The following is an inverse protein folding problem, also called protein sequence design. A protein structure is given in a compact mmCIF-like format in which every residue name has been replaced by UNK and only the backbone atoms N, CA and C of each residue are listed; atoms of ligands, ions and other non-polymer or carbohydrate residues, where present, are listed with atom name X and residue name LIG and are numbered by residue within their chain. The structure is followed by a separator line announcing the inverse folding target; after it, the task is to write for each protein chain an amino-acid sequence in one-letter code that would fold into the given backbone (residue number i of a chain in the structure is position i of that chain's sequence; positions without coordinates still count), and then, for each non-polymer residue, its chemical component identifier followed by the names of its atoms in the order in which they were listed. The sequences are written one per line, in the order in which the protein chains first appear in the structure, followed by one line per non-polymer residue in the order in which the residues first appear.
data_IF_486915803454
#
_entry.id   IF_486915803454
#
_cell.length_a   1.000
_cell.length_b   1.000
_cell.length_c   1.000
_cell.angle_alpha   90.00
_cell.angle_beta   90.00
_cell.angle_gamma   90.00
#
_symmetry.space_group_name_H-M   'P 1'
#
loop_
_entity.id
_entity.type
_entity.pdbx_description
1 polymer ?
#
# COMPACT_ATOMS: atom_id res chain seq x y z
N UNK A 1 -21.37 10.57 70.91
CA UNK A 1 -22.65 9.81 71.12
C UNK A 1 -23.99 10.62 70.83
N UNK A 2 -24.57 10.96 70.08
CA UNK A 2 -26.27 10.76 70.15
C UNK A 2 -26.63 11.50 69.18
N UNK A 3 -27.94 10.27 68.51
CA UNK A 3 -28.82 10.84 67.74
C UNK A 3 -29.81 12.08 67.12
N UNK A 4 -29.81 12.65 66.33
CA UNK A 4 -31.15 12.72 65.97
C UNK A 4 -31.58 12.82 64.37
N UNK A 5 -32.15 11.89 63.96
CA UNK A 5 -32.65 11.53 62.55
C UNK A 5 -33.62 12.58 61.62
N UNK A 6 -33.67 12.85 60.91
CA UNK A 6 -35.08 13.22 59.79
C UNK A 6 -35.14 13.11 58.41
N UNK A 7 -35.40 11.63 58.00
CA UNK A 7 -36.05 11.59 56.86
C UNK A 7 -36.59 12.73 56.13
N UNK A 8 -36.71 13.21 54.55
CA UNK A 8 -37.37 13.52 53.68
C UNK A 8 -37.26 12.88 52.10
N UNK A 9 -38.18 12.08 52.41
CA UNK A 9 -39.02 11.46 51.11
C UNK A 9 -39.20 12.61 50.20
N UNK A 10 -38.35 12.14 48.54
CA UNK A 10 -38.63 12.88 47.55
C UNK A 10 -38.83 11.72 46.65
N UNK A 11 -39.78 10.73 46.49
CA UNK A 11 -39.94 10.11 45.27
C UNK A 11 -41.10 10.80 44.22
N UNK A 12 -40.53 10.79 42.94
CA UNK A 12 -40.90 10.77 42.17
C UNK A 12 -39.72 10.58 40.57
N UNK A 13 -40.03 9.39 39.87
CA UNK A 13 -40.96 9.02 38.94
C UNK A 13 -40.71 9.52 37.95
N UNK A 14 -39.86 9.80 36.80
CA UNK A 14 -40.05 9.79 35.50
C UNK A 14 -39.30 8.24 34.75
N UNK A 15 -40.06 8.50 33.56
CA UNK A 15 -40.31 6.89 33.13
C UNK A 15 -39.27 7.01 32.09
N UNK A 16 -38.83 5.26 31.74
CA UNK A 16 -37.96 5.11 30.50
C UNK A 16 -38.41 5.86 29.37
N UNK A 17 -38.09 6.75 28.62
CA UNK A 17 -37.93 6.72 27.38
C UNK A 17 -36.51 6.14 26.30
N UNK A 18 -37.00 4.33 25.86
CA UNK A 18 -36.47 4.15 25.12
C UNK A 18 -36.24 4.66 23.35
N UNK A 19 -35.60 5.62 23.07
CA UNK A 19 -35.60 6.25 21.68
C UNK A 19 -34.13 5.56 20.72
N UNK A 20 -34.40 5.47 19.79
CA UNK A 20 -33.05 5.03 19.09
C UNK A 20 -32.68 6.05 18.06
N UNK A 21 -31.26 6.48 18.18
CA UNK A 21 -30.88 7.35 17.07
C UNK A 21 -29.30 7.24 17.27
N UNK A 22 -28.73 6.68 15.92
CA UNK A 22 -28.75 7.29 14.80
C UNK A 22 -27.72 6.45 14.38
N UNK A 23 -27.85 5.43 12.93
CA UNK A 23 -26.47 5.50 12.63
C UNK A 23 -25.66 6.30 11.89
N UNK A 24 -24.63 6.56 12.05
CA UNK A 24 -23.69 7.50 11.81
C UNK A 24 -23.28 7.19 10.22
N UNK A 25 -23.86 8.06 9.28
CA UNK A 25 -23.49 7.47 7.97
C UNK A 25 -22.04 8.35 7.66
N UNK A 26 -21.06 7.66 8.25
CA UNK A 26 -19.96 7.92 7.49
C UNK A 26 -19.64 8.96 5.90
N UNK A 27 -19.47 10.38 6.07
CA UNK A 27 -19.49 10.88 5.02
C UNK A 27 -18.69 10.24 3.88
N UNK A 28 -18.89 9.88 2.66
CA UNK A 28 -18.12 8.96 1.82
C UNK A 28 -17.28 10.45 1.24
N UNK A 29 -16.19 11.07 1.86
CA UNK A 29 -15.13 11.41 0.68
C UNK A 29 -14.47 10.90 -0.69
N UNK A 30 -15.67 11.40 -1.68
CA UNK A 30 -15.00 10.68 -2.89
C UNK A 30 -14.01 11.20 -3.49
N UNK A 31 -12.23 10.39 -3.98
CA UNK A 31 -11.93 10.67 -4.72
C UNK A 31 -11.89 10.44 -6.23
N UNK A 32 -11.96 11.80 -6.67
CA UNK A 32 -12.46 12.22 -8.24
C UNK A 32 -11.01 11.85 -8.33
N UNK A 33 -11.32 10.69 -9.67
CA UNK A 33 -9.90 10.36 -10.62
C UNK A 33 -10.08 9.67 -11.23
N UNK A 34 -9.96 9.35 -12.51
CA UNK A 34 -9.15 8.75 -14.17
C UNK A 34 -8.84 7.04 -13.05
N UNK A 35 -9.98 5.94 -13.92
CA UNK A 35 -9.72 4.94 -14.27
C UNK A 35 -8.79 4.38 -15.15
N UNK A 36 -7.52 4.85 -14.68
CA UNK A 36 -6.17 3.96 -15.82
C UNK A 36 -6.86 2.49 -15.83
N UNK A 37 -7.14 2.49 -17.18
CA UNK A 37 -7.62 0.61 -17.24
C UNK A 37 -6.17 0.16 -17.39
N UNK A 38 -5.39 -0.43 -16.49
CA UNK A 38 -4.16 -1.31 -16.58
C UNK A 38 -4.00 -2.27 -17.46
N UNK A 39 -3.78 -1.99 -18.41
CA UNK A 39 -3.56 -3.40 -19.66
C UNK A 39 -2.40 -3.51 -19.45
N UNK A 40 -2.83 -5.28 -19.00
CA UNK A 40 -1.90 -6.44 -18.64
C UNK A 40 -1.63 -6.98 -20.35
N UNK A 41 -0.31 -6.47 -20.97
CA UNK A 41 0.22 -7.45 -22.35
C UNK A 41 1.27 -8.12 -21.28
N UNK A 42 0.31 -9.86 -21.41
CA UNK A 42 0.99 -10.76 -20.84
C UNK A 42 1.90 -11.65 -22.68
N UNK A 43 3.02 -10.66 -21.85
CA UNK A 43 4.20 -11.32 -22.74
C UNK A 43 4.11 -13.02 -22.95
N UNK A 44 4.12 -13.20 -24.53
CA UNK A 44 4.05 -14.30 -24.98
C UNK A 44 5.15 -15.79 -24.32
N UNK A 45 4.34 -16.35 -23.88
CA UNK A 45 5.27 -17.94 -23.84
C UNK A 45 6.46 -18.28 -24.48
N UNK A 46 7.61 -17.67 -24.52
CA UNK A 46 8.91 -18.32 -24.93
C UNK A 46 9.56 -17.39 -24.31
N UNK A 47 10.46 -18.17 -23.42
CA UNK A 47 12.36 -17.81 -23.27
C UNK A 47 12.55 -16.23 -22.78
N UNK A 48 12.28 -15.79 -22.05
CA UNK A 48 12.78 -14.22 -21.61
C UNK A 48 11.95 -13.80 -20.67
N UNK A 49 12.53 -13.47 -19.25
CA UNK A 49 11.96 -12.68 -18.28
C UNK A 49 10.77 -11.59 -18.84
N UNK A 50 9.49 -11.60 -18.28
CA UNK A 50 8.08 -11.08 -18.87
C UNK A 50 8.52 -9.78 -18.70
N UNK A 51 8.88 -8.31 -19.60
CA UNK A 51 9.12 -7.33 -19.40
C UNK A 51 7.74 -6.55 -18.54
N UNK A 52 6.88 -6.06 -17.33
CA UNK A 52 6.23 -5.13 -17.43
C UNK A 52 6.44 -3.72 -18.14
N UNK A 53 5.41 -3.59 -18.83
CA UNK A 53 5.69 -1.97 -19.39
C UNK A 53 4.35 -0.97 -18.48
N UNK A 54 4.40 -0.15 -18.24
CA UNK A 54 3.61 0.74 -17.57
C UNK A 54 3.95 2.50 -17.46
N UNK A 55 2.88 3.26 -17.55
CA UNK A 55 3.18 4.57 -17.79
C UNK A 55 3.28 4.99 -16.32
N UNK A 56 4.25 6.28 -16.56
CA UNK A 56 4.42 7.06 -15.48
C UNK A 56 2.98 7.63 -14.60
N UNK A 57 3.16 7.62 -13.21
CA UNK A 57 1.81 8.30 -12.81
C UNK A 57 0.73 7.19 -12.14
N UNK A 58 0.88 5.87 -12.93
CA UNK A 58 0.10 4.90 -13.01
C UNK A 58 0.20 4.07 -11.46
N UNK A 59 -0.71 2.93 -11.24
CA UNK A 59 -0.25 2.19 -10.51
C UNK A 59 0.44 0.71 -11.04
N UNK A 60 1.89 0.33 -10.40
CA UNK A 60 2.17 -0.85 -11.09
C UNK A 60 2.09 -1.84 -9.83
N UNK A 61 1.62 -3.14 -10.16
CA UNK A 61 1.76 -4.44 -9.18
C UNK A 61 2.87 -5.58 -10.04
N UNK A 62 3.81 -6.08 -8.73
CA UNK A 62 5.28 -6.76 -9.52
C UNK A 62 4.58 -7.66 -9.05
N UNK A 63 4.60 -9.42 -9.88
CA UNK A 63 3.99 -10.33 -8.66
C UNK A 63 5.26 -11.14 -8.48
N UNK A 64 5.88 -10.27 -7.55
CA UNK A 64 7.14 -11.29 -6.18
C UNK A 64 6.86 -11.76 -5.32
N UNK A 65 7.38 -13.04 -4.94
CA UNK A 65 6.83 -13.35 -3.80
C UNK A 65 7.27 -12.78 -2.81
N UNK A 66 5.83 -13.27 -1.34
CA UNK A 66 6.86 -12.60 -0.42
C UNK A 66 7.94 -12.46 0.35
N UNK A 67 8.28 -11.71 0.54
CA UNK A 67 9.95 -11.47 1.26
C UNK A 67 9.79 -10.44 2.21
N UNK A 68 10.83 -10.47 3.34
CA UNK A 68 11.13 -9.80 4.27
C UNK A 68 11.55 -7.96 3.56
N UNK A 69 12.76 -8.35 2.33
CA UNK A 69 13.12 -7.20 1.32
C UNK A 69 12.87 -7.65 0.09
N UNK A 70 13.21 -6.06 -0.73
CA UNK A 70 13.12 -6.59 -2.05
C UNK A 70 14.37 -5.67 -2.24
N UNK A 71 14.85 -5.96 -3.82
CA UNK A 71 16.00 -5.20 -4.05
C UNK A 71 15.19 -4.71 -5.93
N UNK A 72 15.89 -3.59 -6.12
CA UNK A 72 15.69 -3.22 -7.53
C UNK A 72 17.17 -2.52 -7.99
N UNK A 73 17.25 -2.99 -9.09
CA UNK A 73 18.81 -2.24 -9.80
C UNK A 73 17.79 -1.08 -11.07
N UNK A 74 18.25 0.17 -10.60
CA UNK A 74 17.55 1.35 -11.61
C UNK A 74 18.96 2.00 -12.09
N UNK A 75 18.44 2.68 -13.37
CA UNK A 75 19.57 3.69 -13.95
C UNK A 75 20.00 5.28 -13.32
N UNK A 76 20.67 5.75 -12.81
CA UNK A 76 20.62 7.09 -12.14
C UNK A 76 20.60 8.63 -13.29
N UNK A 77 20.88 9.44 -13.21
CA UNK A 77 20.76 10.64 -14.16
C UNK A 77 22.14 10.34 -15.12
N UNK A 78 23.35 9.58 -14.47
CA UNK A 78 24.45 9.44 -15.30
C UNK A 78 24.07 8.08 -16.14
N UNK A 79 23.34 7.35 -16.29
CA UNK A 79 22.97 6.16 -16.77
C UNK A 79 23.72 4.51 -15.94
N UNK A 80 24.74 4.99 -14.50
CA UNK A 80 24.65 4.01 -13.65
C UNK A 80 23.48 3.52 -13.05
N UNK A 81 23.99 2.01 -13.18
CA UNK A 81 23.14 1.14 -12.80
C UNK A 81 23.54 1.34 -11.01
N UNK A 82 22.48 1.26 -10.03
CA UNK A 82 22.30 1.76 -8.73
C UNK A 82 21.19 0.72 -7.94
N UNK A 83 21.70 0.01 -6.98
CA UNK A 83 20.80 -1.04 -6.31
C UNK A 83 19.91 -0.68 -5.42
N UNK A 84 18.82 -0.71 -5.02
CA UNK A 84 18.18 -0.22 -4.03
C UNK A 84 17.60 -1.25 -3.07
N UNK A 85 17.09 -0.63 -1.57
CA UNK A 85 16.92 -2.36 -0.89
C UNK A 85 15.34 -1.28 -0.47
N UNK A 86 14.30 -2.02 -0.26
CA UNK A 86 13.38 -1.65 0.56
C UNK A 86 12.86 -2.97 1.01
N UNK A 87 12.22 -2.02 2.64
CA UNK A 87 12.22 -3.03 3.57
C UNK A 87 10.60 -3.14 3.65
N UNK A 88 9.94 -4.28 4.03
CA UNK A 88 8.53 -4.58 3.97
C UNK A 88 8.07 -4.20 5.97
N UNK A 89 7.33 -3.34 5.97
CA UNK A 89 7.11 -2.89 7.08
C UNK A 89 6.37 -4.33 8.21
N UNK A 90 6.55 -4.15 9.52
CA UNK A 90 6.54 -5.24 10.23
C UNK A 90 6.34 -4.03 12.18
N UNK A 91 5.69 -4.78 12.94
CA UNK A 91 5.90 -3.86 14.17
C UNK A 91 7.18 -3.60 14.29
N UNK A 92 8.60 -4.20 14.35
CA UNK A 92 9.80 -4.01 14.39
C UNK A 92 10.70 -2.88 13.87
N UNK A 93 9.70 -2.55 12.72
CA UNK A 93 10.42 -2.10 12.13
C UNK A 93 10.34 -0.68 11.32
N UNK A 94 9.31 -0.16 12.01
CA UNK A 94 8.33 1.08 11.82
C UNK A 94 9.21 2.35 11.00
N UNK A 95 10.54 2.40 11.49
CA UNK A 95 11.46 3.47 11.14
C UNK A 95 12.07 3.37 10.37
N UNK A 96 12.46 1.85 9.77
CA UNK A 96 13.27 1.60 8.72
C UNK A 96 12.91 1.00 7.85
N UNK A 97 11.90 0.81 7.12
CA UNK A 97 10.78 0.11 6.40
C UNK A 97 9.86 1.05 5.48
N UNK A 98 9.45 0.68 4.30
CA UNK A 98 8.47 1.43 3.36
C UNK A 98 8.94 2.49 2.58
N UNK A 99 10.03 2.33 1.80
CA UNK A 99 10.85 3.34 1.42
C UNK A 99 12.54 2.30 1.11
N UNK A 100 12.38 3.39 -0.50
CA UNK A 100 12.73 2.86 -1.01
C UNK A 100 14.81 3.62 -0.35
N UNK A 101 15.98 2.83 0.12
CA UNK A 101 17.41 3.20 -0.07
C UNK A 101 18.33 2.68 -0.72
N UNK A 102 19.61 3.94 -1.51
CA UNK A 102 20.65 3.14 -2.24
C UNK A 102 21.32 2.17 -1.29
N UNK A 103 21.79 1.38 -1.21
CA UNK A 103 22.19 0.06 -1.12
C UNK A 103 23.74 0.44 -0.69
N UNK A 104 24.55 1.85 -1.06
CA UNK A 104 26.11 1.95 -0.96
C UNK A 104 25.76 3.53 0.22
N UNK A 105 25.04 4.05 0.11
CA UNK A 105 24.96 5.61 0.34
C UNK A 105 23.79 5.39 1.70
N UNK A 106 22.98 4.65 1.82
CA UNK A 106 21.98 4.47 2.99
C UNK A 106 21.27 5.49 2.72
N UNK A 107 21.07 6.48 2.03
CA UNK A 107 19.87 7.81 1.64
C UNK A 107 18.78 7.00 1.48
N UNK A 108 17.75 7.64 1.99
CA UNK A 108 16.16 7.18 1.21
C UNK A 108 16.40 7.81 -0.40
N UNK A 109 15.91 7.17 -1.60
CA UNK A 109 15.32 7.86 -2.55
C UNK A 109 13.93 8.16 -3.00
N UNK A 110 13.38 8.89 -3.56
CA UNK A 110 12.39 8.89 -4.22
C UNK A 110 12.40 7.83 -5.14
N UNK A 111 10.56 7.48 -5.15
CA UNK A 111 10.05 6.54 -5.76
C UNK A 111 8.59 6.75 -5.37
N UNK A 112 8.16 6.09 -6.66
CA UNK A 112 6.32 5.91 -6.50
C UNK A 112 5.96 5.30 -4.85
N UNK A 113 5.36 5.52 -3.73
CA UNK A 113 4.80 4.65 -2.68
C UNK A 113 4.17 2.62 -2.91
N UNK A 114 5.29 2.59 -2.28
CA UNK A 114 5.52 1.04 -2.38
C UNK A 114 5.37 0.57 -1.19
N UNK A 115 4.39 -0.74 -1.39
CA UNK A 115 3.86 -1.73 -0.32
C UNK A 115 3.73 -2.91 -0.84
N UNK A 116 3.78 -3.81 0.30
CA UNK A 116 3.58 -5.61 -0.40
C UNK A 116 1.94 -5.69 0.36
N UNK A 117 1.33 -5.32 -0.62
CA UNK A 117 -0.24 -6.00 -0.26
C UNK A 117 -1.12 -6.70 -0.96
N UNK A 118 -2.10 -6.88 -1.01
CA UNK A 118 -3.37 -7.56 -2.07
C UNK A 118 -3.65 -6.44 -2.81
N UNK A 119 -3.61 -6.97 -4.36
CA UNK A 119 -4.16 -6.37 -5.03
C UNK A 119 -5.72 -5.90 -5.11
N UNK A 120 -6.42 -4.55 -4.97
CA UNK A 120 -7.65 -3.94 -5.36
C UNK A 120 -7.66 -3.54 -6.89
N UNK A 121 -8.83 -3.81 -7.38
CA UNK A 121 -9.60 -3.33 -8.47
C UNK A 121 -10.69 -3.05 -8.64
N UNK A 122 -11.13 -1.88 -8.71
CA UNK A 122 -12.46 -1.94 -8.82
C UNK A 122 -12.87 -1.15 -9.73
N UNK A 123 -14.79 -1.90 -10.78
CA UNK A 123 -14.58 -1.81 -11.49
C UNK A 123 -16.39 -1.42 -11.48
N UNK A 124 -16.63 -0.44 -12.32
CA UNK A 124 -18.07 0.43 -11.81
C UNK A 124 -18.39 -0.06 -11.09
N UNK A 125 -17.55 0.94 -9.93
CA UNK A 125 -18.23 1.02 -8.58
C UNK A 125 -18.14 -0.50 -7.53
N UNK A 126 -17.44 -1.58 -8.17
CA UNK A 126 -17.31 -2.57 -7.50
C UNK A 126 -15.98 -2.86 -7.16
N UNK A 127 -15.34 -2.89 -5.37
CA UNK A 127 -14.30 -3.58 -5.17
C UNK A 127 -14.07 -4.91 -5.11
N UNK A 128 -12.65 -5.89 -6.05
CA UNK A 128 -12.26 -6.73 -5.86
C UNK A 128 -11.32 -6.79 -5.50
N UNK A 129 -10.55 -7.40 -4.46
CA UNK A 129 -9.70 -8.47 -3.36
C UNK A 129 -9.26 -9.08 -3.91
N UNK A 130 -7.77 -9.08 -4.19
CA UNK A 130 -7.10 -10.30 -4.36
C UNK A 130 -6.46 -10.78 -3.61
N UNK A 131 -6.50 -12.43 -3.06
CA UNK A 131 -6.04 -13.14 -1.50
C UNK A 131 -4.56 -12.99 -1.93
N UNK A 132 -3.80 -12.79 -3.24
CA UNK A 132 -2.41 -12.96 -3.30
C UNK A 132 -1.57 -11.49 -3.18
N UNK A 133 -0.96 -11.32 -2.80
CA UNK A 133 -0.04 -10.37 -2.36
C UNK A 133 1.11 -9.78 -3.53
N UNK A 134 1.58 -8.72 -3.79
CA UNK A 134 2.04 -8.43 -4.28
C UNK A 134 2.83 -6.95 -4.16
N UNK A 135 4.03 -6.72 -4.90
CA UNK A 135 4.75 -5.27 -4.94
C UNK A 135 4.00 -4.53 -5.34
N UNK A 136 3.59 -3.98 -5.02
CA UNK A 136 2.38 -2.44 -5.59
C UNK A 136 3.43 -1.30 -4.99
N UNK A 137 3.56 -0.64 -6.50
CA UNK A 137 3.96 0.92 -6.41
C UNK A 137 2.82 1.83 -6.72
N UNK A 138 2.13 2.62 -5.71
CA UNK A 138 1.45 3.39 -7.01
C UNK A 138 2.01 5.12 -7.38
N UNK A 139 1.45 5.43 -7.89
CA UNK A 139 1.96 7.20 -8.44
C UNK A 139 3.90 6.99 -8.85
N UNK A 140 3.76 5.89 -9.84
CA UNK A 140 5.48 4.80 -10.58
C UNK A 140 5.85 6.29 -11.13
N UNK A 141 7.06 6.37 -11.09
CA UNK A 141 8.39 7.42 -11.31
C UNK A 141 8.95 6.58 -12.50
N UNK A 142 8.99 7.51 -13.49
CA UNK A 142 10.10 7.60 -14.36
C UNK A 142 11.14 6.64 -14.31
N UNK A 143 11.87 7.10 -13.07
CA UNK A 143 13.19 6.52 -12.53
C UNK A 143 12.77 5.75 -11.99
N UNK A 144 11.97 4.99 -11.61
CA UNK A 144 11.47 3.62 -11.33
C UNK A 144 11.56 2.60 -12.09
N UNK A 145 11.63 2.79 -13.80
CA UNK A 145 12.69 1.52 -14.56
C UNK A 145 13.53 0.89 -14.26
N UNK A 146 13.59 -0.20 -13.98
CA UNK A 146 14.80 -1.30 -13.69
C UNK A 146 13.93 -2.61 -13.31
N UNK A 147 15.23 -2.86 -12.73
CA UNK A 147 14.99 -4.98 -12.78
C UNK A 147 14.76 -5.06 -11.37
N UNK A 148 13.33 -5.91 -10.84
CA UNK A 148 13.11 -5.96 -9.36
C UNK A 148 13.10 -7.30 -9.03
N UNK A 149 13.21 -7.32 -7.53
CA UNK A 149 13.94 -8.79 -7.28
C UNK A 149 13.16 -8.31 -5.45
N UNK A 150 13.45 -9.70 -5.41
CA UNK A 150 13.16 -10.71 -4.18
C UNK A 150 14.69 -10.12 -3.43
N UNK A 151 14.30 -9.99 -1.82
CA UNK A 151 16.11 -9.91 -1.13
C UNK A 151 16.71 -10.19 -1.20
N UNK A 152 16.65 -12.31 -1.93
CA UNK A 152 17.51 -12.83 -2.24
C UNK A 152 17.66 -12.87 -3.94
N UNK A 153 17.16 -12.71 -4.35
CA UNK A 153 17.79 -11.83 -5.83
C UNK A 153 16.81 -13.40 -6.56
N UNK A 154 16.01 -13.80 -6.08
CA UNK A 154 15.88 -15.57 -6.82
C UNK A 154 14.87 -15.43 -7.92
N UNK A 155 13.95 -14.13 -7.22
CA UNK A 155 12.90 -14.01 -8.64
C UNK A 155 12.73 -12.42 -9.21
N UNK A 156 12.52 -12.54 -10.20
CA UNK A 156 12.72 -10.82 -10.90
C UNK A 156 11.44 -10.26 -11.88
N UNK A 157 11.33 -9.33 -11.92
CA UNK A 157 11.35 -8.93 -13.24
C UNK A 157 11.61 -7.60 -13.70
N UNK A 158 11.60 -6.94 -15.11
CA UNK A 158 11.97 -6.04 -15.93
C UNK A 158 11.06 -5.42 -15.86
N UNK A 159 11.00 -3.36 -15.38
CA UNK A 159 9.64 -2.82 -15.05
C UNK A 159 10.34 -1.33 -16.76
N UNK A 160 9.44 -1.44 -17.13
CA UNK A 160 10.13 -0.03 -18.35
C UNK A 160 8.53 0.49 -18.16
N UNK A 161 8.73 2.04 -17.35
CA UNK A 161 8.31 3.03 -16.47
C UNK A 161 8.12 3.88 -18.20
N UNK A 162 6.94 4.38 -19.00
CA UNK A 162 7.00 4.94 -20.17
C UNK A 162 7.10 6.49 -19.82
#
# INVERSE_FOLDING_TARGET
MRKLTILLFLVAYFSTACYAEEEEEGEETSPVGSGARVVYKKSNRNNGVPGIQVNAGTQLSIPLPKATTYRRIVKNAEGKEIEHLYRVCNKKNKTTCGYWENTKTKKKVASGETTFAGRAVTINGATTYFKKKELIISNILKTDSGKYMTGDKKHSYNVKVN
#
